data_IF_605163073676
#
_entry.id   IF_605163073676
#
_cell.length_a   1.000
_cell.length_b   1.000
_cell.length_c   1.000
_cell.angle_alpha   90.00
_cell.angle_beta   90.00
_cell.angle_gamma   90.00
#
_symmetry.space_group_name_H-M   'P 1'
#
loop_
_entity.id
_entity.type
_entity.pdbx_description
1 polymer ?
#
# COMPACT_ATOMS: atom_id res chain seq x y z
N UNK A 1 75.80 -114.89 -25.55
CA UNK A 1 76.11 -113.48 -24.99
C UNK A 1 75.96 -112.81 -25.94
N UNK A 2 75.83 -111.09 -25.62
CA UNK A 2 75.39 -110.15 -26.25
C UNK A 2 74.44 -110.25 -27.22
N UNK A 3 73.11 -108.94 -27.51
CA UNK A 3 73.18 -108.21 -27.13
C UNK A 3 71.78 -107.70 -27.56
N UNK A 4 70.32 -107.11 -26.79
CA UNK A 4 69.55 -106.16 -27.35
C UNK A 4 69.91 -105.09 -27.09
N UNK A 5 69.84 -104.41 -28.64
CA UNK A 5 70.04 -102.29 -28.97
C UNK A 5 68.76 -102.00 -29.30
N UNK A 6 68.15 -102.48 -29.74
CA UNK A 6 67.19 -101.78 -30.71
C UNK A 6 65.73 -101.37 -30.35
N UNK A 7 65.22 -102.03 -29.50
CA UNK A 7 64.01 -101.53 -28.79
C UNK A 7 63.85 -99.81 -28.21
N UNK A 8 65.05 -99.47 -27.61
CA UNK A 8 65.02 -98.18 -26.43
C UNK A 8 64.95 -97.16 -27.16
N UNK A 9 65.98 -96.83 -28.03
CA UNK A 9 65.56 -95.85 -29.16
C UNK A 9 64.63 -95.51 -29.69
N UNK A 10 64.03 -95.99 -30.07
CA UNK A 10 62.16 -95.71 -30.77
C UNK A 10 61.19 -95.39 -29.77
N UNK A 11 61.27 -95.59 -28.46
CA UNK A 11 59.93 -95.33 -27.48
C UNK A 11 60.60 -93.88 -26.74
N UNK A 12 62.32 -93.63 -27.04
CA UNK A 12 62.88 -91.98 -26.23
C UNK A 12 62.18 -90.93 -27.25
N UNK A 13 61.83 -90.99 -28.78
CA UNK A 13 61.94 -90.66 -29.46
C UNK A 13 60.38 -89.76 -29.63
N UNK A 14 59.48 -91.01 -29.32
CA UNK A 14 58.06 -90.95 -29.40
C UNK A 14 57.43 -89.55 -27.83
N UNK A 15 58.59 -90.12 -26.37
CA UNK A 15 58.21 -89.54 -25.53
C UNK A 15 58.29 -88.16 -25.81
N UNK A 16 59.64 -87.94 -26.40
CA UNK A 16 59.90 -86.39 -26.57
C UNK A 16 59.65 -85.89 -27.76
N UNK A 17 59.09 -86.36 -28.46
CA UNK A 17 58.03 -85.59 -29.56
C UNK A 17 56.47 -85.45 -28.63
N UNK A 18 56.14 -86.41 -28.02
CA UNK A 18 54.53 -86.36 -27.27
C UNK A 18 54.85 -84.85 -26.07
N UNK A 19 56.12 -85.26 -25.34
CA UNK A 19 56.02 -84.32 -24.38
C UNK A 19 56.55 -82.56 -24.47
N UNK A 20 57.29 -82.41 -25.98
CA UNK A 20 57.12 -81.12 -26.68
C UNK A 20 56.06 -80.09 -26.67
N UNK A 21 54.69 -80.76 -27.30
CA UNK A 21 53.51 -80.45 -27.44
C UNK A 21 53.07 -79.67 -26.26
N UNK A 22 53.14 -80.67 -24.98
CA UNK A 22 51.94 -80.10 -23.76
C UNK A 22 52.63 -79.03 -23.02
N UNK A 23 53.94 -79.11 -23.05
CA UNK A 23 54.76 -78.07 -22.17
C UNK A 23 54.92 -76.90 -23.09
N UNK A 24 54.69 -77.01 -24.63
CA UNK A 24 54.65 -75.48 -25.07
C UNK A 24 53.19 -75.01 -25.27
N UNK A 25 52.34 -75.92 -25.11
CA UNK A 25 50.60 -75.39 -24.76
C UNK A 25 50.85 -74.91 -23.89
N UNK A 26 51.21 -75.19 -22.25
CA UNK A 26 51.55 -74.46 -21.17
C UNK A 26 52.12 -73.29 -21.04
N UNK A 27 52.86 -73.02 -21.54
CA UNK A 27 54.09 -71.78 -21.51
C UNK A 27 52.92 -70.70 -22.54
N UNK A 28 52.58 -71.17 -23.80
CA UNK A 28 52.19 -70.82 -24.81
C UNK A 28 50.82 -69.30 -24.10
N UNK A 29 49.73 -70.73 -23.06
CA UNK A 29 48.65 -70.04 -22.37
C UNK A 29 48.96 -69.19 -20.64
N UNK A 30 50.19 -69.35 -20.55
CA UNK A 30 50.40 -68.74 -19.50
C UNK A 30 50.90 -67.29 -20.38
N UNK A 31 51.69 -67.58 -21.29
CA UNK A 31 51.95 -65.96 -22.33
C UNK A 31 50.91 -65.17 -22.67
N UNK A 32 49.85 -65.58 -23.32
CA UNK A 32 48.26 -65.19 -22.89
C UNK A 32 47.65 -64.77 -22.58
N UNK A 33 47.43 -66.10 -20.73
CA UNK A 33 46.75 -65.15 -19.57
C UNK A 33 47.34 -63.80 -19.53
N UNK A 34 48.99 -64.44 -19.47
CA UNK A 34 49.69 -62.58 -18.86
C UNK A 34 49.32 -61.87 -19.82
N UNK A 35 49.52 -62.13 -21.07
CA UNK A 35 49.56 -60.72 -22.22
C UNK A 35 48.03 -60.23 -21.91
N UNK A 36 46.76 -60.80 -21.53
CA UNK A 36 45.44 -60.33 -21.39
C UNK A 36 45.39 -59.45 -20.02
N UNK A 37 46.01 -59.94 -19.49
CA UNK A 37 46.23 -59.13 -17.76
C UNK A 37 46.76 -58.04 -18.17
N UNK A 38 47.74 -57.62 -18.66
CA UNK A 38 49.13 -56.55 -19.35
C UNK A 38 48.00 -55.79 -20.37
N UNK A 39 47.08 -56.05 -20.77
CA UNK A 39 46.64 -55.54 -22.01
C UNK A 39 45.07 -54.69 -20.99
N UNK A 40 45.11 -55.61 -19.96
CA UNK A 40 43.63 -54.98 -19.29
C UNK A 40 44.18 -53.84 -18.38
N UNK A 41 45.61 -54.27 -17.88
CA UNK A 41 45.92 -53.19 -16.60
C UNK A 41 46.25 -51.71 -17.38
N UNK A 42 46.54 -51.90 -18.72
CA UNK A 42 47.16 -50.95 -19.40
C UNK A 42 45.94 -49.62 -20.08
N UNK A 43 44.65 -51.14 -20.37
CA UNK A 43 43.45 -50.18 -20.50
C UNK A 43 42.93 -49.56 -19.52
N UNK A 44 42.88 -50.22 -18.33
CA UNK A 44 42.59 -49.44 -17.01
C UNK A 44 43.49 -48.10 -16.37
N UNK A 45 44.72 -48.38 -16.98
CA UNK A 45 45.33 -47.36 -16.69
C UNK A 45 44.97 -46.12 -17.79
N UNK A 46 45.03 -46.26 -19.05
CA UNK A 46 44.44 -45.53 -20.00
C UNK A 46 42.88 -44.91 -19.46
N UNK A 47 42.19 -45.45 -19.18
CA UNK A 47 41.09 -44.91 -18.40
C UNK A 47 40.93 -44.14 -17.23
N UNK A 48 41.89 -44.78 -16.08
CA UNK A 48 42.23 -43.66 -15.08
C UNK A 48 43.39 -42.61 -15.18
N UNK A 49 43.78 -42.61 -16.61
CA UNK A 49 44.33 -41.14 -16.53
C UNK A 49 43.50 -40.05 -17.24
N UNK A 50 42.74 -40.67 -18.10
CA UNK A 50 41.43 -39.84 -18.89
C UNK A 50 40.78 -39.65 -17.51
N UNK A 51 40.51 -40.40 -16.48
CA UNK A 51 39.02 -40.09 -15.15
C UNK A 51 40.15 -38.79 -14.50
N UNK A 52 41.36 -39.14 -14.29
CA UNK A 52 41.84 -37.90 -13.70
C UNK A 52 42.23 -36.24 -14.65
N UNK A 53 42.63 -36.78 -15.71
CA UNK A 53 42.62 -35.55 -16.76
C UNK A 53 41.24 -34.61 -16.69
N UNK A 54 39.86 -35.46 -16.50
CA UNK A 54 38.80 -34.73 -16.32
C UNK A 54 38.44 -34.57 -15.19
N UNK A 55 38.60 -35.16 -13.77
CA UNK A 55 39.09 -34.20 -12.60
C UNK A 55 39.42 -32.96 -12.36
N UNK A 56 40.92 -32.80 -13.33
CA UNK A 56 41.47 -31.80 -12.95
C UNK A 56 41.06 -30.53 -13.83
N UNK A 57 40.38 -30.89 -15.24
CA UNK A 57 39.64 -29.35 -15.68
C UNK A 57 38.30 -29.32 -14.81
N UNK A 58 37.68 -30.43 -14.00
CA UNK A 58 36.35 -29.85 -13.71
C UNK A 58 36.98 -29.13 -12.32
N UNK A 59 38.08 -30.02 -11.65
CA UNK A 59 38.55 -28.77 -10.27
C UNK A 59 38.86 -27.38 -10.71
N UNK A 60 39.42 -26.94 -12.10
CA UNK A 60 39.63 -25.82 -12.41
C UNK A 60 38.28 -25.04 -12.48
N UNK A 61 37.76 -25.61 -13.11
CA UNK A 61 36.65 -25.11 -13.81
C UNK A 61 35.58 -24.27 -12.33
N UNK A 62 35.29 -25.49 -11.39
CA UNK A 62 35.12 -24.67 -10.03
C UNK A 62 36.13 -24.02 -9.59
N UNK A 63 37.22 -23.87 -9.35
CA UNK A 63 38.00 -22.96 -8.96
C UNK A 63 37.65 -21.39 -9.61
N UNK A 64 37.64 -21.09 -11.18
CA UNK A 64 37.43 -20.02 -11.62
C UNK A 64 36.57 -19.54 -11.25
N UNK A 65 35.06 -20.26 -11.16
CA UNK A 65 33.67 -20.40 -10.87
C UNK A 65 33.76 -19.53 -8.91
N UNK A 66 34.46 -20.26 -8.23
CA UNK A 66 34.78 -19.62 -6.85
C UNK A 66 35.27 -18.06 -6.78
N UNK A 67 36.64 -17.68 -7.79
CA UNK A 67 36.85 -16.80 -7.94
C UNK A 67 35.98 -15.55 -8.40
N UNK A 68 35.39 -15.62 -9.35
CA UNK A 68 34.01 -15.08 -9.96
C UNK A 68 33.14 -14.95 -8.89
N UNK A 69 32.63 -16.21 -8.07
CA UNK A 69 31.37 -15.65 -6.96
C UNK A 69 32.47 -14.51 -5.71
N UNK A 70 33.66 -14.93 -5.46
CA UNK A 70 34.02 -13.90 -4.61
C UNK A 70 34.32 -12.87 -4.71
N UNK A 71 34.41 -12.33 -5.77
CA UNK A 71 34.80 -10.78 -7.00
C UNK A 71 33.69 -10.37 -6.67
N UNK A 72 32.45 -11.03 -6.88
CA UNK A 72 30.91 -10.74 -6.87
C UNK A 72 30.12 -10.56 -5.43
N UNK A 73 30.99 -11.24 -4.76
CA UNK A 73 30.66 -10.81 -3.30
C UNK A 73 31.23 -9.84 -2.66
N UNK A 74 32.51 -9.48 -3.34
CA UNK A 74 33.07 -7.93 -2.63
C UNK A 74 32.86 -6.99 -3.53
N UNK A 75 32.07 -7.12 -4.48
CA UNK A 75 31.08 -5.80 -5.19
C UNK A 75 29.76 -5.74 -4.28
N UNK A 76 29.50 -6.77 -4.03
CA UNK A 76 27.99 -6.44 -3.42
C UNK A 76 28.28 -5.71 -1.90
N UNK A 77 29.14 -6.52 -0.92
CA UNK A 77 29.51 -5.86 0.38
C UNK A 77 29.70 -4.24 0.16
N UNK A 78 30.53 -3.52 -1.14
CA UNK A 78 30.79 -2.54 -1.52
C UNK A 78 29.33 -1.91 -1.58
N UNK A 79 28.69 -1.79 -2.52
CA UNK A 79 27.14 -1.95 -2.68
C UNK A 79 25.79 -1.54 -1.30
N UNK A 80 26.16 -2.38 -0.63
CA UNK A 80 25.84 -2.55 0.71
C UNK A 80 26.62 -1.17 1.16
N UNK A 81 27.53 -0.66 1.84
CA UNK A 81 27.96 0.19 2.48
C UNK A 81 27.91 1.54 1.83
N UNK A 82 27.71 1.45 0.52
CA UNK A 82 27.14 3.00 -0.22
C UNK A 82 25.79 3.27 0.04
N UNK A 83 25.38 2.06 -0.03
CA UNK A 83 23.62 2.06 0.49
C UNK A 83 23.34 2.56 1.75
N UNK A 84 24.14 2.16 2.87
CA UNK A 84 23.81 2.48 4.31
C UNK A 84 24.36 3.68 4.59
N UNK A 85 25.15 3.99 4.15
CA UNK A 85 25.77 5.63 4.14
C UNK A 85 24.66 6.55 3.42
N UNK A 86 23.77 6.14 2.66
CA UNK A 86 23.08 7.12 2.03
C UNK A 86 21.48 7.09 2.70
N UNK A 87 21.20 6.10 2.83
CA UNK A 87 19.96 5.47 4.66
C UNK A 87 20.43 6.62 5.58
N UNK A 88 21.67 6.69 6.62
CA UNK A 88 21.72 7.33 7.05
C UNK A 88 22.01 8.90 7.04
N UNK A 89 22.01 8.99 5.86
CA UNK A 89 22.31 10.75 5.03
C UNK A 89 20.72 11.00 4.90
N UNK A 90 19.85 9.85 4.49
CA UNK A 90 18.69 10.41 4.64
C UNK A 90 17.50 10.72 5.85
N UNK A 91 18.29 9.62 6.69
CA UNK A 91 17.30 9.30 8.46
C UNK A 91 17.47 11.16 8.53
N UNK A 92 18.90 11.62 8.73
CA UNK A 92 19.43 12.66 9.53
C UNK A 92 18.21 14.03 8.66
N UNK A 93 18.09 13.80 7.24
CA UNK A 93 17.49 14.88 6.68
C UNK A 93 15.81 14.88 7.19
N UNK A 94 15.53 13.46 7.43
CA UNK A 94 13.97 13.49 8.01
C UNK A 94 13.86 14.37 8.97
N UNK A 95 14.61 13.61 10.27
CA UNK A 95 14.78 14.10 11.44
C UNK A 95 15.04 15.48 11.50
N UNK A 96 15.45 16.52 10.29
CA UNK A 96 15.62 17.28 10.87
C UNK A 96 15.00 18.51 9.76
N UNK A 97 13.85 17.92 9.23
CA UNK A 97 12.55 17.86 8.62
C UNK A 97 11.75 17.73 9.72
N UNK A 98 11.65 16.98 10.56
CA UNK A 98 10.34 16.33 11.31
C UNK A 98 10.47 17.94 12.58
N UNK A 99 11.61 18.34 12.81
CA UNK A 99 11.98 18.81 14.02
C UNK A 99 11.68 20.74 13.74
N UNK A 100 12.16 20.54 12.11
CA UNK A 100 11.28 22.12 11.78
C UNK A 100 9.98 22.29 11.28
N UNK A 101 9.13 20.89 10.80
CA UNK A 101 7.89 21.01 11.36
C UNK A 101 7.08 20.91 12.37
N UNK A 102 8.11 20.24 13.31
CA UNK A 102 7.79 20.41 14.90
C UNK A 102 7.22 22.11 15.28
N UNK A 103 8.79 22.95 15.03
CA UNK A 103 8.47 24.04 15.29
C UNK A 103 7.90 24.74 14.95
N UNK A 104 7.48 24.48 13.70
CA UNK A 104 6.32 25.47 12.82
C UNK A 104 4.85 25.31 13.36
N UNK A 105 4.58 23.97 13.72
CA UNK A 105 3.42 23.36 14.28
C UNK A 105 3.21 24.36 15.61
N UNK A 106 4.03 24.01 16.44
CA UNK A 106 4.58 24.64 18.02
C UNK A 106 4.17 26.24 17.97
N UNK A 107 4.60 26.83 17.15
CA UNK A 107 4.72 28.45 16.72
C UNK A 107 2.98 28.26 16.49
N UNK A 108 2.42 27.97 15.43
CA UNK A 108 1.25 28.06 15.05
C UNK A 108 0.49 27.80 15.90
N UNK A 109 0.13 26.89 16.80
CA UNK A 109 -0.44 26.53 17.86
C UNK A 109 -0.47 27.49 19.16
N UNK A 110 0.90 28.29 19.78
CA UNK A 110 1.07 29.61 20.62
C UNK A 110 0.08 30.61 19.79
N UNK A 111 0.12 31.00 18.86
CA UNK A 111 -0.21 32.02 18.17
C UNK A 111 -1.71 31.86 18.30
N UNK A 112 -2.39 30.29 17.58
CA UNK A 112 -3.82 30.23 18.41
C UNK A 112 -4.63 30.47 19.28
N UNK A 113 -3.35 30.09 20.44
CA UNK A 113 -3.67 30.10 22.02
C UNK A 113 -3.61 31.56 22.26
N UNK A 114 -2.75 32.35 21.92
CA UNK A 114 -2.76 33.80 21.98
C UNK A 114 -3.82 34.80 21.20
N UNK A 115 -4.36 34.39 20.46
CA UNK A 115 -6.01 34.76 19.76
C UNK A 115 -6.80 34.23 20.89
N UNK A 116 -6.79 32.65 21.20
CA UNK A 116 -7.87 32.13 21.91
C UNK A 116 -8.30 33.17 23.38
N UNK A 117 -6.83 32.86 23.86
CA UNK A 117 -7.03 33.81 25.52
C UNK A 117 -7.20 35.47 25.04
N UNK A 118 -7.12 36.19 23.92
CA UNK A 118 -7.52 37.60 24.14
C UNK A 118 -8.98 37.72 24.03
N UNK A 119 -9.92 36.86 23.71
CA UNK A 119 -11.67 37.19 23.57
C UNK A 119 -12.52 35.85 24.43
N UNK A 120 -12.56 36.35 25.69
CA UNK A 120 -13.05 35.00 26.54
C UNK A 120 -14.96 34.75 26.15
N UNK A 121 -15.19 35.93 25.86
CA UNK A 121 -16.55 36.34 25.22
C UNK A 121 -16.72 35.77 24.24
N UNK A 122 -16.03 35.91 23.34
CA UNK A 122 -16.53 35.17 21.66
C UNK A 122 -15.79 33.78 21.96
N UNK A 123 -15.02 32.82 22.43
CA UNK A 123 -14.67 31.64 23.05
C UNK A 123 -16.17 30.82 23.84
N UNK A 124 -16.71 31.79 24.70
CA UNK A 124 -18.25 31.11 25.39
C UNK A 124 -18.92 31.02 24.45
N UNK A 125 -19.64 32.24 23.71
CA UNK A 125 -20.44 32.38 22.78
C UNK A 125 -19.98 31.41 21.77
N UNK A 126 -19.17 30.65 21.20
CA UNK A 126 -18.89 29.67 20.90
C UNK A 126 -19.20 28.30 20.95
N UNK A 127 -18.84 27.82 22.73
CA UNK A 127 -19.29 27.07 23.52
C UNK A 127 -20.68 26.72 23.87
N UNK A 128 -21.23 28.48 23.88
CA UNK A 128 -22.74 27.95 24.36
C UNK A 128 -23.44 27.85 23.22
N UNK A 129 -23.01 27.88 21.97
CA UNK A 129 -23.75 28.18 20.84
C UNK A 129 -23.52 26.76 20.03
N UNK A 130 -22.18 25.85 20.40
CA UNK A 130 -22.07 24.33 19.72
C UNK A 130 -23.19 23.55 19.96
N UNK A 131 -23.80 23.28 21.02
CA UNK A 131 -25.22 22.65 21.24
C UNK A 131 -26.31 22.70 20.51
N UNK A 132 -26.40 23.88 19.95
CA UNK A 132 -27.83 24.79 19.50
C UNK A 132 -27.03 24.86 17.83
N UNK A 133 -26.08 24.74 17.54
CA UNK A 133 -25.51 24.53 15.93
C UNK A 133 -25.27 23.14 15.59
N UNK A 134 -24.81 21.97 16.38
CA UNK A 134 -25.30 20.51 16.22
C UNK A 134 -26.29 20.31 15.87
N UNK A 135 -27.42 20.55 16.37
CA UNK A 135 -28.89 20.72 16.11
C UNK A 135 -29.44 20.62 14.88
N UNK A 136 -28.59 21.61 13.48
CA UNK A 136 -28.70 21.68 12.22
C UNK A 136 -27.38 20.89 11.01
N UNK A 137 -26.63 20.19 11.88
CA UNK A 137 -25.81 19.21 11.40
C UNK A 137 -26.60 17.63 11.60
N UNK A 138 -26.32 17.23 10.22
CA UNK A 138 -26.62 16.25 9.93
C UNK A 138 -25.93 14.88 9.68
N UNK A 139 -26.17 13.39 9.80
CA UNK A 139 -25.57 12.18 9.36
C UNK A 139 -26.16 11.82 7.97
N UNK A 140 -26.08 11.87 6.69
CA UNK A 140 -26.37 11.39 5.60
C UNK A 140 -26.07 10.01 5.45
N UNK A 141 -26.84 9.00 4.83
CA UNK A 141 -26.55 8.00 4.51
C UNK A 141 -27.60 7.62 3.38
N UNK A 142 -26.99 6.70 2.17
CA UNK A 142 -27.81 6.08 1.09
C UNK A 142 -28.10 4.62 1.09
N UNK A 143 -28.22 4.28 2.05
CA UNK A 143 -28.30 2.15 2.01
C UNK A 143 -28.67 2.09 2.91
N UNK A 144 -29.39 0.84 2.80
CA UNK A 144 -30.17 0.11 3.95
C UNK A 144 -28.83 -0.34 5.06
N UNK A 145 -29.00 -0.83 6.21
CA UNK A 145 -28.15 -0.73 7.48
C UNK A 145 -26.98 -1.66 7.42
N UNK A 146 -25.79 -1.24 7.61
CA UNK A 146 -24.75 -2.33 7.96
C UNK A 146 -23.43 -1.64 7.08
N UNK A 147 -23.36 -1.33 5.86
CA UNK A 147 -22.25 -0.82 5.01
C UNK A 147 -22.26 0.07 4.17
N UNK A 148 -23.40 1.42 4.69
CA UNK A 148 -23.54 2.78 4.62
C UNK A 148 -22.54 3.58 4.89
N UNK A 149 -21.62 3.91 3.46
CA UNK A 149 -20.66 5.26 3.56
C UNK A 149 -21.62 6.53 4.30
N UNK A 150 -20.97 7.11 5.29
CA UNK A 150 -21.76 8.47 6.40
C UNK A 150 -20.73 9.63 5.43
N UNK A 151 -21.55 10.50 5.49
CA UNK A 151 -21.53 11.66 5.35
C UNK A 151 -22.26 13.12 6.10
N UNK A 152 -21.29 14.16 5.76
CA UNK A 152 -22.16 15.21 6.77
C UNK A 152 -22.77 15.95 6.11
N UNK A 153 -23.99 16.40 6.10
CA UNK A 153 -24.87 17.39 5.77
C UNK A 153 -25.05 18.11 6.98
N UNK A 154 -25.79 19.38 6.37
CA UNK A 154 -26.45 20.46 7.69
C UNK A 154 -27.82 21.24 6.87
N UNK A 155 -28.60 21.55 7.76
CA UNK A 155 -29.70 22.38 7.03
C UNK A 155 -29.65 23.99 7.28
N UNK A 156 -29.89 24.68 6.36
CA UNK A 156 -30.10 26.19 6.46
C UNK A 156 -31.82 26.59 6.30
N UNK A 157 -31.63 27.93 6.66
CA UNK A 157 -33.08 28.70 6.65
C UNK A 157 -32.95 29.61 5.21
N UNK A 158 -33.58 29.51 4.56
CA UNK A 158 -33.50 30.45 3.43
C UNK A 158 -35.02 30.18 2.95
N UNK A 159 -35.54 32.09 2.60
CA UNK A 159 -36.58 32.59 2.03
C UNK A 159 -38.24 32.04 3.03
N UNK A 160 -37.73 31.36 4.54
CA UNK A 160 -38.61 31.01 5.03
C UNK A 160 -39.06 29.47 4.85
N UNK A 161 -37.91 28.99 4.38
CA UNK A 161 -38.08 27.59 4.25
C UNK A 161 -36.84 26.62 4.60
N UNK A 162 -36.38 25.48 5.17
CA UNK A 162 -35.47 24.77 5.18
C UNK A 162 -35.04 23.95 4.33
N UNK A 163 -33.81 23.60 4.01
CA UNK A 163 -33.18 23.05 3.27
C UNK A 163 -32.13 21.83 3.72
N UNK A 164 -32.09 20.64 3.46
CA UNK A 164 -30.40 20.54 3.48
C UNK A 164 -29.31 19.99 2.54
N UNK A 165 -28.00 20.79 2.70
CA UNK A 165 -26.96 20.97 1.96
C UNK A 165 -25.70 20.28 2.77
N UNK A 166 -25.36 19.22 1.63
CA UNK A 166 -24.07 18.60 1.32
C UNK A 166 -23.54 18.76 0.43
N UNK A 167 -22.33 17.93 0.15
CA UNK A 167 -20.97 17.95 -0.63
C UNK A 167 -21.92 17.01 -1.81
N UNK A 168 -21.54 17.87 -3.02
CA UNK A 168 -22.29 16.84 -3.96
C UNK A 168 -21.79 15.41 -4.38
N UNK A 169 -20.35 15.41 -4.33
CA UNK A 169 -19.63 14.01 -4.77
C UNK A 169 -20.06 13.37 -3.58
N UNK A 170 -20.77 13.36 -2.63
CA UNK A 170 -21.23 12.72 -1.40
C UNK A 170 -22.78 12.17 -1.87
N UNK A 171 -23.38 12.87 -2.76
CA UNK A 171 -24.45 12.50 -3.72
C UNK A 171 -23.73 11.80 -5.07
N UNK A 172 -23.02 11.89 -5.35
CA UNK A 172 -21.96 11.46 -6.75
C UNK A 172 -21.75 10.22 -6.47
N UNK A 173 -20.79 9.99 -5.93
CA UNK A 173 -19.79 9.41 -5.24
C UNK A 173 -20.46 7.95 -4.97
N UNK A 174 -21.73 7.87 -4.02
CA UNK A 174 -22.82 7.50 -3.12
C UNK A 174 -23.32 6.34 -4.14
N UNK A 175 -22.36 6.27 -5.33
CA UNK A 175 -23.30 5.41 -6.96
C UNK A 175 -24.92 4.09 -6.62
N UNK A 176 -26.09 5.00 -6.69
CA UNK A 176 -27.19 4.14 -6.69
C UNK A 176 -28.57 5.24 -6.83
N UNK A 177 -28.65 5.21 -8.57
CA UNK A 177 -29.48 6.14 -9.03
C UNK A 177 -30.98 5.83 -8.42
N UNK A 178 -31.39 5.37 -7.24
CA UNK A 178 -32.58 4.78 -6.92
C UNK A 178 -32.89 4.97 -5.19
N UNK A 179 -31.01 5.32 -4.38
CA UNK A 179 -31.19 5.33 -3.14
C UNK A 179 -31.96 6.48 -2.19
N UNK A 180 -32.79 6.18 -1.62
CA UNK A 180 -33.79 6.65 -0.40
C UNK A 180 -32.55 7.62 -0.05
N UNK A 181 -32.31 8.50 0.24
CA UNK A 181 -31.85 9.62 0.90
C UNK A 181 -31.91 9.37 2.02
N UNK A 182 -31.35 9.22 3.74
CA UNK A 182 -31.96 9.53 4.91
C UNK A 182 -30.75 10.03 5.38
N UNK A 183 -31.34 10.76 6.68
CA UNK A 183 -30.62 12.66 7.31
C UNK A 183 -31.02 12.24 8.69
N UNK A 184 -30.03 11.56 9.15
CA UNK A 184 -30.02 11.89 11.18
C UNK A 184 -29.59 13.19 11.54
N UNK A 185 -30.39 13.69 12.06
CA UNK A 185 -29.43 15.21 13.03
C UNK A 185 -28.85 14.58 14.04
N UNK A 186 -27.61 14.86 14.37
CA UNK A 186 -27.25 14.67 15.52
C UNK A 186 -28.11 14.26 16.88
N UNK A 187 -28.24 14.89 17.42
CA UNK A 187 -29.22 14.49 18.70
C UNK A 187 -30.88 14.06 18.10
N UNK A 188 -30.88 13.09 17.22
CA UNK A 188 -32.26 12.76 16.87
C UNK A 188 -31.76 11.07 16.40
N UNK A 189 -33.21 10.20 17.04
CA UNK A 189 -32.76 8.98 16.78
C UNK A 189 -33.81 8.76 15.64
N UNK A 190 -34.23 9.90 15.00
CA UNK A 190 -35.37 9.54 13.77
C UNK A 190 -34.56 10.21 12.51
N UNK A 191 -34.66 9.23 11.41
CA UNK A 191 -34.03 9.32 10.16
C UNK A 191 -35.20 10.35 9.48
N UNK A 192 -35.27 11.35 8.74
CA UNK A 192 -35.86 12.01 7.30
C UNK A 192 -35.65 11.78 5.92
N UNK A 193 -36.49 12.02 5.00
CA UNK A 193 -36.38 11.22 3.76
C UNK A 193 -36.87 12.13 2.77
N UNK A 194 -35.73 13.58 3.07
CA UNK A 194 -35.77 14.64 1.94
C UNK A 194 -36.10 14.28 0.45
N UNK A 195 -36.12 15.05 -0.32
CA UNK A 195 -36.28 14.62 -1.95
C UNK A 195 -34.78 15.12 -2.03
N UNK A 196 -34.15 15.19 -3.18
CA UNK A 196 -33.02 15.84 -3.68
C UNK A 196 -33.55 16.60 -5.01
N UNK A 197 -33.46 17.89 -4.58
CA UNK A 197 -33.74 18.81 -5.61
C UNK A 197 -32.86 19.23 -6.74
N UNK A 198 -31.84 19.02 -6.32
CA UNK A 198 -30.10 19.00 -7.16
C UNK A 198 -29.20 19.09 -6.73
N UNK A 199 -27.96 18.57 -7.56
CA UNK A 199 -26.71 18.68 -7.30
C UNK A 199 -25.86 19.21 -8.20
N UNK A 200 -24.46 19.47 -7.88
CA UNK A 200 -23.21 19.52 -9.37
C UNK A 200 -22.10 18.74 -7.72
N UNK A 201 -21.41 18.17 -8.58
CA UNK A 201 -19.94 17.30 -8.27
C UNK A 201 -18.70 17.59 -8.61
N UNK A 202 -18.56 18.71 -9.35
CA UNK A 202 -17.29 19.61 -9.42
C UNK A 202 -16.04 19.93 -9.20
N UNK A 203 -15.96 18.70 -8.20
CA UNK A 203 -14.62 19.26 -6.67
C UNK A 203 -13.71 20.17 -7.21
N UNK A 204 -13.36 20.34 -8.92
CA UNK A 204 -12.13 21.17 -9.32
C UNK A 204 -12.33 22.47 -9.81
N UNK A 205 -13.48 22.34 -9.59
CA UNK A 205 -14.07 24.47 -9.50
C UNK A 205 -14.79 24.73 -7.97
N UNK A 206 -14.40 24.00 -7.14
CA UNK A 206 -15.58 24.33 -5.88
C UNK A 206 -16.84 24.70 -6.01
N UNK A 207 -17.41 23.70 -6.85
CA UNK A 207 -18.43 23.44 -7.56
C UNK A 207 -19.12 22.30 -7.31
N UNK A 208 -19.59 21.98 -5.72
CA UNK A 208 -19.47 20.17 -5.55
C UNK A 208 -20.69 20.80 -4.02
N UNK A 209 -22.13 20.61 -4.65
CA UNK A 209 -22.98 20.86 -3.64
C UNK A 209 -24.42 19.55 -3.98
N UNK A 210 -25.09 19.27 -2.99
CA UNK A 210 -26.11 19.02 -2.91
C UNK A 210 -27.23 19.49 -2.16
N UNK A 211 -28.47 19.61 -2.28
CA UNK A 211 -29.50 20.42 -1.87
C UNK A 211 -30.82 19.42 -2.14
N UNK A 212 -31.19 19.54 -0.27
CA UNK A 212 -32.75 18.34 -0.47
C UNK A 212 -33.55 19.03 0.47
N UNK A 213 -34.74 18.61 -0.33
CA UNK A 213 -36.01 19.56 0.41
C UNK A 213 -37.00 18.38 1.04
N UNK A 214 -37.66 19.01 1.96
CA UNK A 214 -39.01 17.92 2.21
C UNK A 214 -39.53 18.35 3.82
N UNK A 215 -40.53 17.44 3.95
CA UNK A 215 -41.17 17.77 5.17
C UNK A 215 -40.41 17.22 6.04
N UNK A 216 -40.20 17.84 7.89
CA UNK A 216 -39.38 17.48 8.93
C UNK A 216 -38.45 17.95 8.93
N UNK A 217 -37.28 18.71 8.33
CA UNK A 217 -36.44 19.65 8.31
C UNK A 217 -36.99 20.64 9.19
N UNK A 218 -36.30 21.02 10.26
CA UNK A 218 -36.82 21.78 11.52
C UNK A 218 -35.37 22.69 11.75
N UNK A 219 -35.65 23.74 11.17
CA UNK A 219 -34.39 24.79 11.44
C UNK A 219 -33.24 24.76 10.37
N UNK A 220 -32.37 25.55 10.59
CA UNK A 220 -31.67 25.95 10.02
C UNK A 220 -30.51 26.68 9.83
N UNK A 221 -29.42 26.89 9.91
CA UNK A 221 -28.44 28.13 10.03
C UNK A 221 -28.62 29.01 9.36
N UNK A 222 -28.50 30.19 9.62
CA UNK A 222 -28.19 31.30 8.65
C UNK A 222 -27.07 31.45 8.17
N UNK A 223 -27.46 32.02 6.55
CA UNK A 223 -26.63 31.97 5.79
C UNK A 223 -25.67 33.37 5.32
N UNK A 224 -24.12 33.18 5.40
CA UNK A 224 -23.92 34.67 5.19
C UNK A 224 -23.12 34.73 3.75
N UNK A 225 -22.70 36.09 3.95
CA UNK A 225 -21.86 36.60 2.36
C UNK A 225 -20.20 37.21 2.72
N UNK A 226 -20.04 37.40 4.07
CA UNK A 226 -18.72 37.63 4.76
C UNK A 226 -17.95 36.77 5.26
N UNK A 227 -16.49 36.21 4.98
CA UNK A 227 -15.72 35.93 5.36
C UNK A 227 -14.94 36.33 6.77
N UNK A 228 -15.00 35.99 7.54
CA UNK A 228 -14.25 36.23 8.93
C UNK A 228 -12.86 35.72 9.07
N UNK A 229 -12.24 36.54 10.16
CA UNK A 229 -10.81 35.83 10.13
C UNK A 229 -10.97 34.25 11.07
N UNK A 230 -11.85 34.06 11.46
CA UNK A 230 -12.08 32.71 11.70
C UNK A 230 -13.28 32.09 10.89
N UNK A 231 -12.84 30.57 10.75
CA UNK A 231 -14.01 30.18 9.64
C UNK A 231 -13.43 28.30 10.58
N UNK A 232 -14.79 28.06 10.96
CA UNK A 232 -15.00 26.75 11.35
C UNK A 232 -15.64 25.72 11.21
N UNK A 233 -15.47 24.54 11.17
CA UNK A 233 -16.47 23.35 10.69
C UNK A 233 -16.96 22.56 11.89
N UNK A 234 -18.62 22.15 11.57
CA UNK A 234 -19.08 21.73 12.32
C UNK A 234 -19.53 20.64 12.02
N UNK A 235 -18.98 19.16 11.61
CA UNK A 235 -19.27 17.73 11.16
C UNK A 235 -19.61 16.86 11.59
N UNK A 236 -19.73 16.32 11.01
CA UNK A 236 -19.42 14.74 11.95
C UNK A 236 -18.34 13.70 11.36
N UNK A 237 -17.58 13.33 12.38
CA UNK A 237 -16.47 12.21 11.86
C UNK A 237 -17.09 11.05 11.80
N UNK A 238 -16.87 10.33 10.88
CA UNK A 238 -17.20 8.72 10.91
C UNK A 238 -17.60 8.08 12.19
N UNK A 239 -18.80 7.53 12.26
CA UNK A 239 -19.37 7.17 13.04
C UNK A 239 -20.14 7.81 14.09
N UNK A 240 -20.12 8.81 14.32
CA UNK A 240 -21.21 9.26 15.16
C UNK A 240 -21.03 10.76 16.29
N UNK A 241 -19.62 10.95 16.24
CA UNK A 241 -19.15 12.64 16.74
C UNK A 241 -18.98 13.30 15.91
N UNK A 242 -19.89 14.64 16.09
CA UNK A 242 -19.92 15.07 15.37
C UNK A 242 -19.11 16.93 16.01
N UNK A 243 -17.82 17.26 15.35
CA UNK A 243 -16.89 17.67 16.23
C UNK A 243 -16.74 20.00 15.39
N UNK A 244 -16.85 20.19 16.41
CA UNK A 244 -16.79 21.82 16.47
C UNK A 244 -15.30 22.26 16.30
N UNK A 245 -15.06 22.71 15.43
CA UNK A 245 -13.47 22.85 15.45
C UNK A 245 -12.99 24.13 14.43
N UNK A 246 -11.66 24.20 14.17
CA UNK A 246 -11.17 25.45 12.86
C UNK A 246 -10.79 24.90 11.68
N UNK A 247 -11.26 25.38 10.78
CA UNK A 247 -11.01 25.29 9.44
C UNK A 247 -9.54 25.14 9.49
N UNK A 248 -8.75 23.88 8.44
CA UNK A 248 -7.01 23.44 8.83
C UNK A 248 -6.66 23.38 7.75
N UNK A 249 -5.53 22.64 7.98
CA UNK A 249 -5.05 22.33 6.92
C UNK A 249 -5.16 20.16 6.85
N UNK A 250 -5.88 19.76 7.48
CA UNK A 250 -5.97 18.46 7.51
C UNK A 250 -7.61 18.32 7.45
N UNK A 251 -7.88 17.22 6.97
CA UNK A 251 -9.89 16.65 6.56
C UNK A 251 -9.71 15.29 7.33
N UNK A 252 -10.36 14.97 7.92
CA UNK A 252 -11.04 13.75 8.55
C UNK A 252 -12.11 13.11 7.72
N UNK A 253 -11.85 11.94 7.22
CA UNK A 253 -13.09 10.87 6.99
C UNK A 253 -14.66 11.02 7.66
N UNK A 254 -14.99 11.73 6.81
CA UNK A 254 -16.80 11.74 7.29
C UNK A 254 -17.15 13.55 6.96
N UNK A 255 -15.79 14.43 7.29
CA UNK A 255 -15.97 15.89 7.22
C UNK A 255 -16.48 15.89 5.98
N UNK A 256 -16.60 15.37 4.71
CA UNK A 256 -17.37 16.04 3.54
C UNK A 256 -18.91 16.60 3.65
N UNK A 257 -18.80 17.81 3.25
CA UNK A 257 -19.99 18.41 3.24
C UNK A 257 -20.50 18.78 4.97
N UNK A 258 -19.55 19.08 5.62
CA UNK A 258 -19.84 19.78 6.86
C UNK A 258 -20.05 21.33 6.09
N UNK A 259 -21.16 22.17 6.97
CA UNK A 259 -20.56 23.47 7.32
C UNK A 259 -19.55 24.64 7.37
N UNK A 260 -19.05 25.38 6.74
CA UNK A 260 -18.06 25.99 7.03
C UNK A 260 -18.74 27.59 7.60
N UNK A 261 -18.47 27.67 9.14
CA UNK A 261 -19.11 28.93 9.29
C UNK A 261 -18.22 29.94 10.14
N UNK A 262 -18.82 31.61 9.88
CA UNK A 262 -18.23 32.54 10.26
C UNK A 262 -18.41 32.99 11.81
N UNK A 263 -17.63 33.66 12.25
CA UNK A 263 -17.59 34.20 13.78
C UNK A 263 -19.16 34.62 13.86
N UNK A 264 -19.91 35.28 12.98
CA UNK A 264 -21.52 35.50 13.40
C UNK A 264 -21.76 34.26 13.57
N UNK A 265 -21.73 33.17 13.36
CA UNK A 265 -22.51 31.71 13.30
C UNK A 265 -23.45 31.12 12.05
N UNK A 266 -23.24 32.39 10.48
CA UNK A 266 -23.55 31.76 9.71
C UNK A 266 -22.38 31.28 8.74
N UNK A 267 -23.40 30.20 7.80
CA UNK A 267 -22.70 29.45 6.96
C UNK A 267 -21.96 30.08 5.67
N UNK A 268 -20.92 30.09 5.29
CA UNK A 268 -20.35 30.58 4.24
C UNK A 268 -19.86 29.72 3.11
N UNK A 269 -20.05 28.25 3.69
CA UNK A 269 -19.38 27.65 2.23
C UNK A 269 -20.34 26.08 3.17
N UNK A 270 -19.21 24.87 2.02
CA UNK A 270 -19.52 23.85 2.25
C UNK A 270 -18.32 23.14 2.33
N UNK A 271 -17.88 22.43 2.94
CA UNK A 271 -16.43 22.11 2.78
C UNK A 271 -16.49 20.72 2.21
N UNK A 272 -15.66 20.82 1.52
CA UNK A 272 -15.40 20.00 0.40
C UNK A 272 -14.16 19.52 -0.17
N UNK A 273 -13.25 19.94 0.03
CA UNK A 273 -11.66 19.81 -0.17
C UNK A 273 -10.80 19.90 0.82
N UNK A 274 -9.57 18.89 0.80
CA UNK A 274 -8.74 19.44 2.10
C UNK A 274 -8.17 20.55 2.25
N UNK A 275 -7.89 21.22 3.49
CA UNK A 275 -7.44 22.03 3.07
C UNK A 275 -8.62 23.34 3.76
N UNK A 276 -8.02 25.03 3.19
CA UNK A 276 -9.14 25.76 4.11
C UNK A 276 -10.06 26.09 3.05
N UNK A 277 -10.32 25.25 2.02
CA UNK A 277 -11.17 25.74 0.81
C UNK A 277 -12.40 24.78 1.11
N UNK A 278 -13.61 25.37 0.23
CA UNK A 278 -14.82 25.04 0.35
C UNK A 278 -15.36 25.71 -1.24
N UNK A 279 -16.97 25.03 -0.87
CA UNK A 279 -17.71 25.85 -2.00
C UNK A 279 -18.65 26.93 -1.09
N UNK A 280 -18.44 28.16 -2.20
CA UNK A 280 -19.77 28.64 -1.84
C UNK A 280 -20.83 28.92 -1.55
N UNK A 281 -21.46 29.35 -0.19
CA UNK A 281 -23.03 28.86 0.03
C UNK A 281 -23.66 29.56 -1.26
N UNK A 282 -23.53 30.53 -1.87
CA UNK A 282 -23.83 31.51 -2.41
C UNK A 282 -24.25 30.22 -4.01
N UNK A 283 -23.59 29.15 -4.34
CA UNK A 283 -24.12 28.40 -5.17
C UNK A 283 -25.65 27.68 -4.96
N UNK A 284 -25.51 27.61 -3.53
CA UNK A 284 -26.67 26.61 -3.30
C UNK A 284 -27.66 27.55 -3.19
N UNK A 285 -27.73 28.85 -2.81
CA UNK A 285 -28.60 29.66 -2.71
C UNK A 285 -29.49 29.96 -3.92
N UNK A 286 -28.62 30.36 -5.32
CA UNK A 286 -28.70 30.09 -6.59
C UNK A 286 -29.37 29.27 -7.36
N UNK A 287 -29.28 28.09 -6.58
CA UNK A 287 -29.91 26.45 -7.21
C UNK A 287 -31.03 26.82 -7.01
N UNK A 288 -30.93 27.10 -5.79
CA UNK A 288 -32.46 26.97 -4.79
C UNK A 288 -33.69 27.77 -5.88
N UNK A 289 -32.62 28.66 -5.85
CA UNK A 289 -33.76 30.70 -6.40
C UNK A 289 -34.35 29.98 -7.98
N UNK A 290 -33.10 29.16 -8.67
CA UNK A 290 -33.99 28.64 -9.60
C UNK A 290 -35.05 27.08 -9.86
N UNK A 291 -35.03 26.36 -8.62
CA UNK A 291 -35.68 25.50 -8.32
C UNK A 291 -36.87 25.59 -8.22
N UNK A 292 -37.30 27.17 -7.52
CA UNK A 292 -39.05 27.40 -6.82
C UNK A 292 -39.64 27.91 -8.43
N UNK A 293 -38.77 28.34 -9.53
CA UNK A 293 -39.48 29.06 -10.30
C UNK A 293 -40.97 28.34 -11.49
#
# INVERSE_FOLDING_TARGET
>A
MFFPAVFITASIILIVLIGFPAVSCTILDDYLVRRQDYDSLAEQYEQNLGDLEQQGMALESSLNENEQMKAQAEQKDTVIKQQETQIESQTSQIEALEEKLSEKNIKNLEEQIERLEKDPEKLRKLLYSINDLLKYVYIGSSIEEGHGYTFTAFSIEYKGKYYIVTAGHCVNDNYGKEGLFKFKANFSDAWIYPELIGYNAEFSKLDDYAVFYGEGINGGFKTGKIQTEGNYLAGSIDKGLSIFRDLGDSSRRGESGSPVINEEMEVIGIYVVYGYVYTPIQLVLELIDKSIT
#
